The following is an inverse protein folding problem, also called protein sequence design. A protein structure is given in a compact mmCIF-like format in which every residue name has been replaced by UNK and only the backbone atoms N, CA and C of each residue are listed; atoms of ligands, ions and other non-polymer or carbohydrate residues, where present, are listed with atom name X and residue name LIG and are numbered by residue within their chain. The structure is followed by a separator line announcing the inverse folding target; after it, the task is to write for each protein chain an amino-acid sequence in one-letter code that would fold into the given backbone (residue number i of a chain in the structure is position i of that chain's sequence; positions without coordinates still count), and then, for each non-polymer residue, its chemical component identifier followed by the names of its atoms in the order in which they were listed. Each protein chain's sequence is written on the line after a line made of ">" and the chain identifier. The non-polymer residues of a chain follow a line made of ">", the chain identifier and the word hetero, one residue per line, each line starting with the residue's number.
data_IF_679862484912
#
_entry.id   IF_679862484912
#
_cell.length_a   1.000
_cell.length_b   1.000
_cell.length_c   1.000
_cell.angle_alpha   90.00
_cell.angle_beta   90.00
_cell.angle_gamma   90.00
#
_symmetry.space_group_name_H-M   'P 1'
#
loop_
_entity.id
_entity.type
_entity.pdbx_description
1 polymer ?
#
# COMPACT_ATOMS: atom_id res chain seq x y z
N UNK A 1 9.78 -7.74 -39.62
CA UNK A 1 9.60 -6.89 -38.51
C UNK A 1 8.39 -8.52 -37.80
N UNK A 2 9.61 -9.01 -36.68
CA UNK A 2 9.53 -10.24 -36.08
C UNK A 2 8.46 -9.79 -34.64
N UNK A 3 6.97 -9.44 -34.82
CA UNK A 3 6.06 -9.79 -33.70
C UNK A 3 6.15 -10.84 -32.72
N UNK A 4 7.32 -10.16 -31.28
CA UNK A 4 7.62 -10.62 -30.45
C UNK A 4 6.03 -11.15 -29.55
N UNK A 5 5.71 -12.32 -29.66
CA UNK A 5 4.80 -12.75 -29.67
C UNK A 5 4.83 -12.76 -27.76
N UNK A 6 4.41 -11.58 -27.40
CA UNK A 6 4.50 -11.42 -26.05
C UNK A 6 3.29 -12.70 -25.21
N UNK A 7 4.27 -13.76 -24.54
CA UNK A 7 3.67 -14.86 -24.02
C UNK A 7 2.87 -14.27 -22.66
N UNK A 8 1.94 -13.94 -22.40
CA UNK A 8 0.87 -13.80 -21.36
C UNK A 8 0.57 -14.91 -20.21
N UNK A 9 1.29 -14.49 -19.28
CA UNK A 9 1.11 -15.48 -18.47
C UNK A 9 -0.23 -16.35 -17.88
N UNK A 10 -0.65 -17.11 -17.98
CA UNK A 10 -1.88 -17.84 -17.77
C UNK A 10 -2.34 -18.97 -16.54
N UNK A 11 -3.53 -18.98 -16.55
CA UNK A 11 -4.16 -19.65 -15.14
C UNK A 11 -3.18 -20.99 -14.79
N UNK A 12 -3.47 -21.39 -13.80
CA UNK A 12 -2.53 -22.66 -13.49
C UNK A 12 -0.98 -22.55 -13.73
N UNK A 13 -0.16 -21.77 -13.81
CA UNK A 13 1.40 -21.56 -13.83
C UNK A 13 1.73 -20.96 -12.60
N UNK A 14 2.72 -21.74 -12.19
CA UNK A 14 3.51 -21.02 -11.22
C UNK A 14 3.54 -19.56 -10.59
N UNK A 15 3.94 -18.89 -11.82
CA UNK A 15 4.01 -17.22 -12.23
C UNK A 15 2.97 -16.90 -11.62
N UNK A 16 1.54 -17.04 -12.62
CA UNK A 16 -0.15 -16.79 -12.02
C UNK A 16 0.17 -16.59 -10.81
N UNK A 17 0.28 -17.74 -9.92
CA UNK A 17 0.15 -17.72 -8.84
C UNK A 17 0.50 -16.91 -7.95
N UNK A 18 2.06 -16.64 -7.80
CA UNK A 18 2.75 -16.08 -7.41
C UNK A 18 2.45 -14.45 -7.69
N UNK A 19 2.21 -14.25 -8.81
CA UNK A 19 1.75 -12.76 -9.64
C UNK A 19 0.24 -12.26 -8.75
N UNK A 20 -0.85 -13.24 -8.41
CA UNK A 20 -1.77 -12.99 -7.79
C UNK A 20 -2.04 -12.64 -6.45
N UNK A 21 -0.82 -13.59 -5.26
CA UNK A 21 -0.82 -13.38 -4.27
C UNK A 21 0.60 -12.33 -3.59
N UNK A 22 1.12 -11.82 -4.63
CA UNK A 22 2.16 -10.66 -4.38
C UNK A 22 1.03 -9.60 -4.87
N UNK A 23 -0.10 -9.55 -5.79
CA UNK A 23 -0.90 -8.31 -5.67
C UNK A 23 -1.90 -8.13 -4.91
N UNK A 24 -2.35 -9.42 -4.11
CA UNK A 24 -2.95 -9.25 -2.97
C UNK A 24 -2.32 -8.63 -1.85
N UNK A 25 -1.00 -9.27 -1.81
CA UNK A 25 -0.65 -8.63 -0.12
C UNK A 25 -0.08 -7.43 -0.56
N UNK A 26 0.45 -6.94 -1.69
CA UNK A 26 0.56 -5.24 -2.46
C UNK A 26 -0.59 -4.45 -2.21
N UNK A 27 -1.72 -4.88 -2.06
CA UNK A 27 -2.95 -4.42 -1.98
C UNK A 27 -3.33 -4.17 -0.82
N UNK A 28 -3.26 -5.40 0.44
CA UNK A 28 -3.36 -5.32 1.77
C UNK A 28 -2.49 -4.81 2.36
N UNK A 29 -1.15 -5.17 2.00
CA UNK A 29 -0.18 -3.72 2.22
C UNK A 29 -0.44 -2.08 2.53
N UNK A 30 -0.48 -1.98 1.31
CA UNK A 30 -1.06 -0.42 0.85
C UNK A 30 -1.90 0.37 1.97
N UNK A 31 -2.89 -0.51 1.77
CA UNK A 31 -4.32 0.01 2.13
C UNK A 31 -4.35 -0.06 3.33
N UNK A 32 -3.41 -1.29 4.48
CA UNK A 32 -3.48 -1.49 5.74
C UNK A 32 -2.88 0.08 6.10
N UNK A 33 -2.12 0.30 5.90
CA UNK A 33 -1.29 1.30 5.87
C UNK A 33 -1.44 2.97 6.15
N UNK A 34 -2.71 3.20 5.25
CA UNK A 34 -3.35 3.82 4.78
C UNK A 34 -4.79 4.19 6.01
N UNK A 35 -5.34 3.31 6.46
CA UNK A 35 -6.55 3.24 6.95
C UNK A 35 -6.04 2.43 8.80
N UNK A 36 -4.75 2.10 9.07
CA UNK A 36 -4.46 2.02 10.70
C UNK A 36 -4.74 3.29 11.31
N UNK A 37 -4.54 4.18 10.71
CA UNK A 37 -4.54 5.50 11.63
C UNK A 37 -5.92 5.87 12.16
N UNK A 38 -7.28 5.55 11.41
CA UNK A 38 -8.12 5.55 11.13
C UNK A 38 -9.20 5.50 13.03
N UNK A 39 -8.68 4.07 13.64
CA UNK A 39 -9.11 3.87 15.14
C UNK A 39 -8.20 4.51 15.85
N UNK A 40 -6.94 5.15 15.27
CA UNK A 40 -6.06 5.91 16.25
C UNK A 40 -6.50 7.03 16.82
N UNK A 41 -7.20 7.92 16.09
CA UNK A 41 -7.74 9.23 16.04
C UNK A 41 -7.92 9.96 17.35
N UNK A 42 -8.82 9.07 18.32
CA UNK A 42 -8.97 9.86 19.51
C UNK A 42 -7.92 9.95 20.41
N UNK A 43 -6.40 9.11 20.12
CA UNK A 43 -5.65 8.79 20.92
C UNK A 43 -4.45 10.13 20.49
N UNK A 44 -4.69 10.15 18.92
CA UNK A 44 -4.06 11.53 18.36
C UNK A 44 -4.60 12.76 18.98
N UNK A 45 -6.01 12.67 18.89
CA UNK A 45 -6.47 14.11 20.02
C UNK A 45 -5.85 14.35 20.98
N UNK A 46 -6.00 13.29 21.91
CA UNK A 46 -5.25 13.65 23.45
C UNK A 46 -3.71 13.59 23.09
N UNK A 47 -3.01 12.72 22.35
CA UNK A 47 -1.62 12.76 22.82
C UNK A 47 -0.82 14.30 22.27
N UNK A 48 -1.25 14.57 21.13
CA UNK A 48 -0.64 15.64 20.46
C UNK A 48 -1.68 17.08 20.85
N UNK A 49 -2.25 16.94 21.81
CA UNK A 49 -3.44 17.99 22.20
C UNK A 49 -3.64 18.78 20.93
N UNK A 50 -4.49 18.44 19.92
CA UNK A 50 -5.12 18.75 18.65
C UNK A 50 -6.56 18.66 19.22
N UNK A 51 -7.43 19.45 18.27
CA UNK A 51 -8.96 18.67 17.97
C UNK A 51 -9.36 17.78 17.65
N UNK A 52 -10.53 16.86 17.80
CA UNK A 52 -10.68 16.02 17.30
C UNK A 52 -10.78 15.81 15.67
N UNK A 53 -11.27 17.30 15.31
CA UNK A 53 -10.83 17.65 14.08
C UNK A 53 -10.07 17.44 13.58
N UNK A 54 -8.95 18.27 13.91
CA UNK A 54 -7.36 18.26 13.67
C UNK A 54 -6.87 16.62 13.74
N UNK A 55 -7.45 15.87 14.79
CA UNK A 55 -6.98 14.64 14.57
C UNK A 55 -7.29 13.20 12.92
N UNK A 56 -8.16 13.79 12.41
CA UNK A 56 -8.89 13.32 11.36
C UNK A 56 -7.68 13.58 10.45
N UNK A 57 -6.89 14.47 10.14
CA UNK A 57 -5.76 15.18 8.98
C UNK A 57 -5.08 14.29 8.82
N UNK A 58 -4.31 13.25 9.19
CA UNK A 58 -3.06 12.49 9.08
C UNK A 58 -4.17 11.38 7.81
N UNK A 59 -5.28 11.34 8.10
CA UNK A 59 -6.23 9.93 7.16
C UNK A 59 -6.55 11.28 6.03
N UNK A 60 -6.95 12.36 6.21
CA UNK A 60 -7.46 13.29 5.19
C UNK A 60 -6.18 13.29 4.44
N UNK A 61 -4.89 14.10 4.78
CA UNK A 61 -3.79 14.26 4.00
C UNK A 61 -3.22 13.02 2.82
N UNK A 62 -2.96 11.57 3.54
CA UNK A 62 -2.83 10.63 3.37
C UNK A 62 -3.71 10.14 1.83
N UNK A 63 -4.87 10.46 2.22
CA UNK A 63 -6.29 10.11 0.95
C UNK A 63 -6.22 10.85 -0.42
N UNK A 64 -5.92 12.60 0.16
CA UNK A 64 -5.79 13.29 -0.70
C UNK A 64 -4.79 13.22 -1.78
N UNK A 65 -3.42 13.32 -1.21
CA UNK A 65 -2.04 12.94 -1.72
C UNK A 65 -2.15 11.56 -2.64
N UNK A 66 -2.48 10.50 -2.18
CA UNK A 66 -3.18 9.53 -2.39
C UNK A 66 -3.89 9.42 -4.25
N UNK A 67 -4.84 10.68 -3.86
CA UNK A 67 -5.93 10.95 -5.16
C UNK A 67 -4.75 11.83 -6.46
N UNK A 68 -4.19 12.46 -5.59
CA UNK A 68 -3.30 13.50 -6.75
C UNK A 68 -2.32 12.60 -6.94
N UNK A 69 -1.82 11.43 -6.16
CA UNK A 69 -0.73 11.20 -7.07
C UNK A 69 -1.12 9.64 -7.95
N UNK A 70 -2.37 9.62 -7.85
CA UNK A 70 -3.24 8.62 -9.16
C UNK A 70 -2.79 9.09 -10.43
N UNK A 71 -3.00 10.46 -10.68
CA UNK A 71 -2.97 11.48 -11.67
C UNK A 71 -1.54 11.38 -12.41
N UNK A 72 -0.51 10.88 -11.91
CA UNK A 72 0.47 11.11 -12.24
C UNK A 72 1.47 10.08 -12.33
N UNK A 73 1.38 8.91 -11.25
CA UNK A 73 1.94 7.63 -11.20
C UNK A 73 2.04 6.91 -12.37
N UNK A 74 0.75 6.85 -13.09
CA UNK A 74 0.69 6.17 -14.05
C UNK A 74 2.11 6.53 -15.46
N UNK A 75 2.39 7.82 -15.37
CA UNK A 75 2.83 8.18 -16.56
C UNK A 75 4.80 7.79 -16.26
N UNK A 76 5.02 8.28 -14.60
CA UNK A 76 5.91 7.70 -13.93
C UNK A 76 6.29 6.13 -14.08
N UNK A 77 5.82 5.49 -14.02
CA UNK A 77 5.32 3.89 -14.19
C UNK A 77 5.72 3.69 -15.58
N UNK A 78 5.18 4.23 -16.82
CA UNK A 78 5.28 4.07 -18.00
C UNK A 78 6.89 3.89 -18.54
N UNK A 79 7.84 5.00 -17.75
CA UNK A 79 9.00 5.22 -18.25
C UNK A 79 9.89 4.58 -17.11
N UNK A 80 9.66 4.01 -16.00
CA UNK A 80 11.20 2.89 -14.79
C UNK A 80 10.28 2.18 -14.93
N UNK A 81 9.39 1.64 -15.46
CA UNK A 81 8.86 -0.05 -15.33
C UNK A 81 7.69 -0.19 -14.56
N UNK A 82 6.64 -1.13 -14.20
CA UNK A 82 5.92 -1.60 -13.36
C UNK A 82 6.38 -2.23 -12.05
N UNK A 83 6.95 -3.35 -12.13
CA UNK A 83 7.38 -3.97 -10.81
C UNK A 83 8.28 -2.64 -9.86
N UNK A 84 9.39 -2.07 -10.68
CA UNK A 84 10.41 -1.13 -9.74
C UNK A 84 9.44 -0.36 -8.97
N UNK A 85 8.37 0.25 -9.52
CA UNK A 85 7.70 1.39 -9.24
C UNK A 85 7.37 0.93 -7.96
N UNK A 86 5.99 -0.73 -8.37
CA UNK A 86 5.53 -0.93 -6.97
C UNK A 86 6.22 -1.19 -6.10
N UNK A 87 7.08 -1.99 -6.11
CA UNK A 87 8.85 -2.12 -5.19
C UNK A 87 8.82 -1.18 -4.10
N UNK A 88 9.66 -0.35 -5.15
CA UNK A 88 9.86 1.58 -4.61
C UNK A 88 8.79 1.89 -3.51
N UNK A 89 7.36 1.70 -3.93
CA UNK A 89 6.39 2.22 -3.54
C UNK A 89 5.87 1.30 -2.11
N UNK A 90 6.15 0.16 -1.69
CA UNK A 90 6.16 -0.46 -1.00
C UNK A 90 6.90 -0.84 0.51
N UNK A 91 8.52 -0.55 -0.04
CA UNK A 91 9.21 0.12 0.93
C UNK A 91 8.96 1.07 1.43
N UNK A 92 8.94 2.33 0.53
CA UNK A 92 8.87 3.56 0.94
C UNK A 92 7.91 4.04 1.93
N UNK A 93 6.49 3.26 1.92
CA UNK A 93 5.48 3.31 3.25
C UNK A 93 5.70 2.44 3.96
N UNK A 94 6.44 1.47 4.03
CA UNK A 94 6.47 0.64 5.21
C UNK A 94 7.97 1.73 5.94
N UNK A 95 9.26 2.50 5.21
CA UNK A 95 10.00 3.50 5.67
C UNK A 95 9.05 3.92 6.75
N UNK A 96 8.02 5.07 6.18
CA UNK A 96 8.06 6.07 6.27
C UNK A 96 6.59 5.68 7.66
N UNK A 97 5.84 4.59 7.37
CA UNK A 97 5.26 3.77 8.62
C UNK A 97 6.67 3.99 9.99
N UNK A 98 7.30 3.54 10.27
CA UNK A 98 8.67 3.58 11.02
C UNK A 98 9.27 4.69 11.54
N UNK A 99 9.12 5.84 10.54
CA UNK A 99 9.70 6.99 10.84
C UNK A 99 9.10 7.89 11.75
N UNK A 100 7.43 7.69 11.40
CA UNK A 100 6.20 8.52 11.36
C UNK A 100 6.02 7.97 12.96
N UNK A 101 6.11 6.61 13.56
CA UNK A 101 6.17 6.04 14.63
C UNK A 101 7.99 6.63 15.56
N UNK A 102 8.81 6.43 15.09
CA UNK A 102 9.90 7.11 15.78
C UNK A 102 10.09 8.55 16.38
N UNK A 103 8.94 9.37 15.67
CA UNK A 103 8.80 10.59 15.62
C UNK A 103 7.83 11.69 15.94
N UNK A 104 7.50 11.23 16.82
CA UNK A 104 6.26 12.06 17.70
C UNK A 104 5.77 13.43 17.64
N UNK A 105 6.03 13.71 16.63
CA UNK A 105 6.33 15.51 16.11
C UNK A 105 4.30 15.55 15.29
N UNK A 106 3.77 16.30 15.58
CA UNK A 106 2.61 16.50 15.36
C UNK A 106 2.66 16.62 13.40
N UNK A 107 3.98 17.48 12.96
CA UNK A 107 4.38 17.91 11.86
C UNK A 107 4.97 17.11 10.96
N UNK A 108 5.73 16.22 11.82
CA UNK A 108 6.38 15.15 11.19
C UNK A 108 5.55 13.76 11.08
N UNK A 109 4.33 13.58 11.86
CA UNK A 109 3.49 12.72 11.56
C UNK A 109 2.52 13.56 10.03
N UNK A 110 2.42 14.21 10.57
CA UNK A 110 1.58 14.39 8.83
C UNK A 110 2.09 14.41 7.69
N UNK A 111 3.03 14.97 7.97
CA UNK A 111 4.41 15.01 6.57
C UNK A 111 4.34 13.36 5.93
N UNK A 112 5.00 12.58 6.92
CA UNK A 112 4.87 11.07 6.85
C UNK A 112 3.72 11.13 5.94
N UNK A 113 2.45 11.34 6.40
CA UNK A 113 0.95 10.54 6.28
C UNK A 113 0.88 10.53 4.71
N UNK A 114 1.38 12.25 4.71
CA UNK A 114 1.03 13.03 2.83
C UNK A 114 2.31 11.94 1.76
N UNK A 115 3.75 11.61 2.36
CA UNK A 115 4.47 10.58 1.64
C UNK A 115 3.96 9.41 1.40
N UNK A 116 3.23 8.89 2.37
CA UNK A 116 2.51 7.34 2.22
C UNK A 116 1.63 7.22 1.49
N UNK A 117 0.90 7.95 1.26
CA UNK A 117 -0.66 8.62 0.30
C UNK A 117 0.19 8.49 -1.02
N UNK A 118 1.40 9.50 -1.01
CA UNK A 118 1.71 9.65 -2.66
C UNK A 118 1.86 8.24 -3.15
N UNK A 119 3.05 7.24 -1.81
CA UNK A 119 3.34 6.43 -2.70
C UNK A 119 2.67 5.02 -2.79
N UNK A 120 1.63 4.98 -1.85
CA UNK A 120 0.89 3.94 -2.14
C UNK A 120 -0.08 4.50 -3.51
N UNK A 121 -0.67 5.56 -4.32
CA UNK A 121 -0.50 5.43 -5.52
C UNK A 121 0.30 4.55 -6.38
N UNK A 122 1.62 4.62 -6.04
CA UNK A 122 2.72 3.66 -6.95
C UNK A 122 2.37 2.18 -7.15
N UNK A 123 1.38 1.51 -6.29
CA UNK A 123 1.31 0.42 -5.97
C UNK A 123 -0.71 0.74 -6.93
N UNK A 124 -1.09 1.45 -6.22
CA UNK A 124 -2.89 1.70 -6.65
C UNK A 124 -2.66 1.97 -8.41
N UNK A 125 -2.10 2.49 -8.72
CA UNK A 125 -2.69 3.07 -9.80
C UNK A 125 -1.73 1.84 -10.74
N UNK A 126 -0.67 1.16 -10.25
CA UNK A 126 0.12 -0.11 -11.31
C UNK A 126 -0.01 -0.99 -11.00
N UNK A 127 -0.78 -1.68 -10.32
CA UNK A 127 -1.00 -2.73 -10.35
C UNK A 127 -1.59 -3.05 -11.65
N UNK A 128 -2.99 -2.49 -11.38
CA UNK A 128 -4.26 -2.38 -12.52
C UNK A 128 -3.62 -2.80 -13.59
N UNK A 129 -2.56 -1.78 -14.29
CA UNK A 129 -1.74 -1.74 -15.65
C UNK A 129 -1.08 -2.99 -15.80
N UNK A 130 -0.36 -3.13 -14.63
CA UNK A 130 0.66 -4.71 -14.46
C UNK A 130 -0.10 -6.04 -14.89
N UNK A 131 -1.40 -6.48 -14.22
CA UNK A 131 -2.73 -7.28 -14.47
C UNK A 131 -2.76 -7.07 -16.25
N UNK A 132 -3.35 -6.07 -16.30
CA UNK A 132 -3.68 -5.84 -17.79
C UNK A 132 -2.63 -6.19 -18.89
N UNK A 133 -1.31 -5.92 -18.79
CA UNK A 133 0.13 -6.20 -19.31
C UNK A 133 0.58 -7.65 -19.58
N UNK A 134 0.34 -7.86 -18.44
CA UNK A 134 1.43 -9.41 -17.65
C UNK A 134 0.53 -10.81 -17.77
N UNK A 135 -1.05 -10.60 -17.89
CA UNK A 135 -2.40 -11.51 -17.62
C UNK A 135 -2.57 -11.68 -18.76
N UNK A 136 -2.97 -13.29 -19.39
CA UNK A 136 -3.97 -13.49 -20.63
C UNK A 136 -5.24 -12.84 -19.90
N UNK A 137 -5.77 -12.41 -21.49
CA UNK A 137 -7.35 -11.82 -21.30
C UNK A 137 -8.30 -12.33 -20.72
N UNK A 138 -8.35 -13.50 -20.55
CA UNK A 138 -9.36 -14.40 -19.61
C UNK A 138 -9.42 -14.56 -18.69
N UNK A 139 -8.05 -14.29 -18.19
CA UNK A 139 -7.50 -14.54 -16.97
C UNK A 139 -8.09 -12.82 -16.24
N UNK A 140 -7.98 -11.94 -16.98
CA UNK A 140 -7.78 -10.70 -15.86
C UNK A 140 -8.61 -10.35 -15.36
N UNK A 141 -9.53 -10.83 -15.12
CA UNK A 141 -11.13 -10.40 -13.93
C UNK A 141 -10.52 -11.26 -13.32
N UNK A 142 -9.91 -11.95 -12.88
CA UNK A 142 -9.79 -13.47 -11.48
C UNK A 142 -8.61 -12.12 -10.73
N UNK A 143 -7.35 -11.95 -11.59
CA UNK A 143 -6.40 -11.34 -11.26
C UNK A 143 -6.32 -9.59 -10.44
N UNK A 144 -7.61 -9.00 -10.94
CA UNK A 144 -7.86 -7.63 -10.99
C UNK A 144 -9.09 -8.33 -9.75
N UNK A 145 -9.89 -9.12 -9.47
CA UNK A 145 -10.51 -9.32 -8.23
C UNK A 145 -10.07 -9.44 -7.11
N UNK A 146 -8.96 -10.37 -7.06
CA UNK A 146 -8.18 -10.56 -5.82
C UNK A 146 -7.24 -9.89 -5.40
N UNK A 147 -6.42 -8.51 -6.14
CA UNK A 147 -5.77 -7.43 -5.67
C UNK A 147 -7.03 -6.52 -5.07
N UNK A 148 -8.60 -6.41 -5.64
CA UNK A 148 -9.10 -5.46 -5.11
C UNK A 148 -9.92 -5.82 -3.63
N UNK A 149 -10.08 -7.28 -3.69
CA UNK A 149 -10.27 -7.91 -2.74
C UNK A 149 -8.78 -7.55 -1.74
N UNK A 150 -7.40 -7.45 -2.29
CA UNK A 150 -6.35 -7.11 -0.84
C UNK A 150 -6.52 -5.82 -0.51
N UNK A 151 -7.14 -5.31 -1.22
CA UNK A 151 -7.26 -3.42 -0.93
C UNK A 151 -8.36 -3.44 0.03
N UNK A 152 -9.58 -4.16 -0.49
CA UNK A 152 -10.08 -4.14 0.82
C UNK A 152 -9.84 -4.53 2.20
N UNK A 153 -9.76 -6.02 2.17
CA UNK A 153 -8.86 -6.68 3.14
C UNK A 153 -8.22 -6.07 4.02
N UNK A 154 -7.78 -5.30 3.25
CA UNK A 154 -6.17 -3.97 3.90
C UNK A 154 -7.07 -3.38 4.54
N UNK A 155 -7.85 -2.65 4.10
CA UNK A 155 -8.32 -1.35 4.70
C UNK A 155 -9.28 -1.57 5.49
N UNK A 156 -9.56 -2.92 5.88
CA UNK A 156 -10.18 -3.39 7.35
C UNK A 156 -9.55 -3.85 7.82
N UNK A 157 -8.48 -5.05 7.67
CA UNK A 157 -7.88 -5.65 7.98
C UNK A 157 -6.92 -4.43 8.91
N UNK A 158 -5.85 -3.65 7.88
CA UNK A 158 -5.34 -2.39 9.03
C UNK A 158 -6.35 -1.88 9.93
N UNK A 159 -7.54 -1.31 9.92
CA UNK A 159 -8.58 -0.62 11.12
C UNK A 159 -8.59 -1.94 12.08
N UNK A 160 -8.96 -3.12 11.86
CA UNK A 160 -9.27 -3.92 13.46
C UNK A 160 -8.00 -4.13 13.86
N UNK A 161 -6.52 -4.24 13.17
CA UNK A 161 -5.38 -5.02 13.43
C UNK A 161 -4.54 -3.54 14.39
N UNK A 162 -5.07 -2.53 13.92
CA UNK A 162 -4.60 -0.85 14.56
C UNK A 162 -5.09 -1.02 15.84
N UNK A 163 -6.35 -0.95 16.11
CA UNK A 163 -7.84 -0.55 16.73
C UNK A 163 -7.48 -1.92 18.15
N UNK A 164 -7.45 -3.41 17.98
CA UNK A 164 -7.03 -4.21 18.91
C UNK A 164 -5.51 -3.84 19.53
N UNK A 165 -4.58 -3.89 18.86
CA UNK A 165 -3.19 -3.34 19.32
C UNK A 165 -3.57 -2.32 20.22
N UNK A 166 -3.80 -1.21 20.23
CA UNK A 166 -3.66 0.14 20.94
C UNK A 166 -4.59 -0.27 22.00
N UNK A 167 -5.57 -0.98 22.57
CA UNK A 167 -6.15 -1.53 23.53
C UNK A 167 -4.75 -1.81 24.51
N UNK A 168 -4.01 -2.42 23.52
CA UNK A 168 -2.76 -3.33 24.73
C UNK A 168 -1.38 -2.60 24.63
N UNK A 169 -1.43 -1.81 23.98
CA UNK A 169 0.35 -1.28 23.46
C UNK A 169 -0.09 0.23 22.53
N UNK A 170 1.25 1.07 22.89
CA UNK A 170 1.01 2.54 22.52
C UNK A 170 1.05 2.25 21.14
N UNK A 171 0.27 3.39 20.57
CA UNK A 171 0.31 3.72 18.86
C UNK A 171 1.53 3.96 18.61
N UNK A 172 2.55 4.23 18.89
CA UNK A 172 3.49 3.93 18.16
C UNK A 172 4.21 2.82 17.82
N UNK A 173 4.24 1.77 19.02
CA UNK A 173 4.61 0.40 18.72
C UNK A 173 3.43 -0.16 17.88
N UNK A 174 1.90 0.12 17.97
CA UNK A 174 1.20 -0.59 16.93
C UNK A 174 1.72 0.20 15.54
N UNK A 175 2.00 1.11 15.13
CA UNK A 175 2.50 1.40 13.72
C UNK A 175 3.66 0.82 13.55
N UNK A 176 4.59 0.42 14.07
CA UNK A 176 5.93 -0.09 14.31
C UNK A 176 5.46 -1.40 13.94
N UNK A 177 4.58 -2.66 14.14
CA UNK A 177 4.03 -3.72 14.18
C UNK A 177 3.37 -3.24 12.50
N UNK A 178 3.05 -2.67 12.15
CA UNK A 178 2.07 -2.68 10.72
C UNK A 178 3.00 -2.24 9.44
N UNK A 179 4.17 -1.21 10.23
CA UNK A 179 5.29 -1.23 9.20
C UNK A 179 6.15 -2.21 9.07
N UNK A 180 6.26 -2.86 10.21
CA UNK A 180 7.54 -3.92 9.93
C UNK A 180 6.14 -5.22 9.07
N UNK A 181 5.16 -5.44 9.26
CA UNK A 181 4.55 -6.58 8.37
C UNK A 181 4.61 -5.88 6.97
N UNK A 182 4.36 -4.75 6.52
CA UNK A 182 4.43 -4.09 5.64
C UNK A 182 5.85 -4.05 4.66
N UNK A 183 6.99 -4.34 5.48
CA UNK A 183 8.26 -4.28 4.80
C UNK A 183 8.54 -5.92 4.35
N UNK A 184 7.90 -6.71 5.38
CA UNK A 184 8.16 -8.59 5.07
C UNK A 184 7.31 -8.33 3.94
N UNK A 185 6.14 -7.55 3.94
CA UNK A 185 5.37 -8.28 2.43
C UNK A 185 6.21 -7.35 1.00
N UNK A 186 6.95 -5.88 1.58
CA UNK A 186 7.53 -5.21 0.42
C UNK A 186 8.69 -6.13 -0.24
N UNK A 187 9.38 -6.98 1.21
CA UNK A 187 10.40 -8.41 0.48
C UNK A 187 10.06 -9.08 -0.22
N UNK A 188 9.03 -9.68 0.03
CA UNK A 188 8.57 -11.00 -0.53
C UNK A 188 7.86 -10.18 -1.66
N UNK A 189 7.00 -9.59 -2.17
CA UNK A 189 6.64 -9.08 -2.91
C UNK A 189 7.82 -8.73 -4.06
N UNK A 190 8.73 -7.95 -3.58
CA UNK A 190 9.89 -8.28 -4.82
C UNK A 190 10.88 -9.68 -4.99
N UNK A 191 10.22 -10.19 -4.10
CA UNK A 191 11.29 -11.65 -4.68
C UNK A 191 10.36 -12.17 -5.43
N UNK A 192 8.71 -12.40 -5.01
CA UNK A 192 8.16 -13.37 -5.73
C UNK A 192 7.23 -12.83 -7.53
N UNK A 193 7.32 -11.53 -7.71
CA UNK A 193 6.83 -10.26 -8.45
C UNK A 193 7.43 -10.99 -9.92
N UNK A 194 7.68 -11.63 -10.99
CA UNK A 194 8.60 -11.74 -12.08
C UNK A 194 8.92 -10.28 -12.37
N UNK A 195 10.16 -10.28 -13.10
CA UNK A 195 10.33 -9.40 -13.86
C UNK A 195 9.70 -9.17 -15.38
#
# INVERSE_FOLDING_TARGET
>A
MSDIVKTHIEYGSKSFTAILWSLFFAGFASFSSLYCVQPMMPIFAKFFQVSPTHSSFPLSFSTIALAIGLLFTGFISDRFGRKPIMVFALFLVSVLLLVSASFPIWEIFLTTRIFIGLAVSGVAAVAMTYIGEEIAQKDIGLAMGLYISGTAIGGMGGRLIAGVLVDFISWQSATYIIGFINLIIACLFYLLLPK
#
